data_IF_821228372193
#
_entry.id   IF_821228372193
#
_cell.length_a   1.000
_cell.length_b   1.000
_cell.length_c   1.000
_cell.angle_alpha   90.00
_cell.angle_beta   90.00
_cell.angle_gamma   90.00
#
_symmetry.space_group_name_H-M   'P 1'
#
loop_
_entity.id
_entity.type
_entity.pdbx_description
1 polymer ?
#
# COMPACT_ATOMS: atom_id res chain seq x y z
N UNK A 1 14.84 38.17 -52.71
CA UNK A 1 14.85 38.93 -53.73
C UNK A 1 15.80 40.32 -52.49
N UNK A 2 16.53 40.72 -52.22
CA UNK A 2 18.01 41.44 -53.06
C UNK A 2 17.77 42.71 -52.44
N UNK A 3 18.69 43.34 -51.75
CA UNK A 3 19.62 43.39 -51.70
C UNK A 3 20.45 44.48 -50.41
N UNK A 4 21.73 44.48 -50.77
CA UNK A 4 22.83 44.97 -49.67
C UNK A 4 22.87 46.81 -50.45
N UNK A 5 23.20 47.37 -49.64
CA UNK A 5 24.00 48.29 -49.40
C UNK A 5 24.09 49.27 -48.41
N UNK A 6 24.99 48.85 -47.53
CA UNK A 6 25.39 50.32 -46.13
C UNK A 6 26.57 51.35 -46.97
N UNK A 7 26.16 52.46 -46.69
CA UNK A 7 26.85 53.46 -46.79
C UNK A 7 27.75 54.17 -45.59
N UNK A 8 28.91 54.13 -46.13
CA UNK A 8 30.33 54.30 -45.33
C UNK A 8 29.88 56.11 -44.38
N UNK A 9 30.50 56.46 -43.18
CA UNK A 9 31.17 57.37 -42.77
C UNK A 9 32.22 56.91 -41.88
N UNK A 10 33.36 57.64 -42.08
CA UNK A 10 34.81 57.27 -41.19
C UNK A 10 34.25 58.14 -39.75
N UNK A 11 35.24 57.93 -38.89
CA UNK A 11 35.56 58.68 -37.89
C UNK A 11 36.47 58.24 -37.12
N UNK A 12 37.52 58.89 -37.55
CA UNK A 12 38.96 58.78 -37.05
C UNK A 12 38.93 59.69 -35.73
N UNK A 13 39.28 58.98 -34.52
CA UNK A 13 39.97 59.48 -33.46
C UNK A 13 40.79 58.69 -33.37
N UNK A 14 42.48 59.45 -33.92
CA UNK A 14 43.47 59.43 -33.25
C UNK A 14 43.68 59.53 -31.57
N UNK A 15 44.10 58.37 -31.17
CA UNK A 15 44.71 57.89 -29.81
C UNK A 15 45.86 57.33 -29.49
N UNK A 16 47.17 58.09 -29.97
CA UNK A 16 48.19 57.18 -29.99
C UNK A 16 48.19 58.09 -28.26
N UNK A 17 48.97 56.63 -27.69
CA UNK A 17 49.62 57.03 -26.58
C UNK A 17 50.44 55.79 -26.08
N UNK A 18 51.25 55.06 -26.56
CA UNK A 18 52.00 54.19 -25.83
C UNK A 18 52.53 53.50 -24.70
N UNK A 19 51.88 52.17 -24.42
CA UNK A 19 53.39 52.06 -23.69
C UNK A 19 53.47 49.99 -23.60
N UNK A 20 54.01 50.39 -24.10
CA UNK A 20 55.43 48.98 -23.65
C UNK A 20 54.59 47.66 -23.80
N UNK A 21 54.87 46.70 -23.82
CA UNK A 21 54.93 45.08 -23.61
C UNK A 21 55.37 44.53 -22.31
N UNK A 22 54.79 44.29 -21.29
CA UNK A 22 55.67 43.01 -20.42
C UNK A 22 54.05 41.96 -20.08
N UNK A 23 53.29 41.98 -20.78
CA UNK A 23 52.88 40.52 -19.94
C UNK A 23 53.31 39.40 -20.58
N UNK A 24 54.23 38.61 -19.38
CA UNK A 24 54.69 37.50 -19.34
C UNK A 24 53.97 36.01 -19.37
N UNK A 25 53.29 36.30 -20.07
CA UNK A 25 52.20 34.94 -20.74
C UNK A 25 53.25 33.90 -20.50
N UNK A 26 53.52 33.33 -19.40
CA UNK A 26 53.96 32.35 -19.21
C UNK A 26 53.36 31.12 -20.39
N UNK A 27 54.20 31.17 -21.44
CA UNK A 27 53.53 29.91 -21.91
C UNK A 27 54.21 29.17 -21.81
N UNK A 28 53.73 28.02 -20.71
CA UNK A 28 54.49 26.78 -21.01
C UNK A 28 54.24 26.31 -22.63
N UNK A 29 55.74 26.05 -22.80
CA UNK A 29 56.61 25.23 -23.56
C UNK A 29 56.50 24.02 -23.38
N UNK A 30 55.37 23.26 -23.41
CA UNK A 30 55.27 21.85 -23.62
C UNK A 30 56.10 21.16 -24.77
N UNK A 31 57.61 21.47 -24.09
CA UNK A 31 58.58 20.71 -25.15
C UNK A 31 58.03 19.08 -25.37
N UNK A 32 57.10 18.48 -25.05
CA UNK A 32 56.45 17.16 -25.00
C UNK A 32 56.39 16.59 -26.07
N UNK A 33 56.60 15.40 -26.59
CA UNK A 33 56.89 14.50 -27.92
C UNK A 33 55.48 14.40 -28.04
N UNK A 34 55.33 13.80 -29.17
CA UNK A 34 53.49 13.36 -29.63
C UNK A 34 53.47 11.71 -28.63
N UNK A 35 54.47 11.68 -28.37
CA UNK A 35 54.39 10.43 -26.77
C UNK A 35 54.36 10.43 -26.21
N UNK A 36 55.06 11.40 -25.28
CA UNK A 36 54.72 11.94 -23.87
C UNK A 36 52.83 12.09 -23.59
N UNK A 37 52.35 13.01 -24.30
CA UNK A 37 50.79 13.66 -24.25
C UNK A 37 50.34 12.27 -24.09
N UNK A 38 50.65 10.89 -25.55
CA UNK A 38 49.48 9.84 -24.95
C UNK A 38 50.00 9.04 -24.20
N UNK A 39 51.10 9.23 -23.31
CA UNK A 39 51.32 8.60 -22.10
C UNK A 39 50.57 9.11 -20.73
N UNK A 40 50.30 10.43 -20.84
CA UNK A 40 50.07 11.34 -19.85
C UNK A 40 48.15 11.05 -20.20
N UNK A 41 47.39 10.91 -21.50
CA UNK A 41 45.73 10.40 -21.23
C UNK A 41 45.75 9.02 -20.82
N UNK A 42 46.54 8.11 -20.82
CA UNK A 42 46.48 6.76 -20.26
C UNK A 42 46.46 6.97 -18.73
N UNK A 43 47.42 7.60 -18.38
CA UNK A 43 47.32 8.06 -16.80
C UNK A 43 46.24 8.70 -16.27
N UNK A 44 45.99 9.61 -17.02
CA UNK A 44 44.02 10.20 -16.83
C UNK A 44 43.42 9.46 -17.01
N UNK A 45 43.36 8.20 -17.86
CA UNK A 45 42.14 7.31 -17.90
C UNK A 45 42.73 6.54 -16.73
N UNK A 46 43.79 6.14 -16.46
CA UNK A 46 43.91 4.99 -15.06
C UNK A 46 43.50 5.84 -13.98
N UNK A 47 43.56 7.08 -13.65
CA UNK A 47 43.26 7.55 -12.32
C UNK A 47 41.85 7.63 -12.24
N UNK A 48 41.00 8.03 -13.11
CA UNK A 48 39.66 7.83 -13.55
C UNK A 48 39.31 6.37 -13.03
N UNK A 49 39.63 5.35 -13.50
CA UNK A 49 39.62 4.20 -13.23
C UNK A 49 39.58 3.96 -11.78
N UNK A 50 40.63 4.34 -11.35
CA UNK A 50 40.79 4.00 -9.75
C UNK A 50 39.71 4.82 -8.86
N UNK A 51 39.20 6.40 -9.34
CA UNK A 51 38.51 6.51 -8.81
C UNK A 51 36.74 6.05 -8.88
N UNK A 52 36.71 5.52 -9.62
CA UNK A 52 35.18 4.92 -10.49
C UNK A 52 35.50 3.33 -9.25
N UNK A 53 36.35 3.06 -8.98
CA UNK A 53 36.78 1.91 -8.33
C UNK A 53 36.61 2.04 -6.80
N UNK A 54 37.44 3.13 -5.86
CA UNK A 54 36.92 3.33 -4.77
C UNK A 54 35.26 3.44 -4.09
N UNK A 55 34.92 3.98 -5.58
CA UNK A 55 33.62 4.50 -5.53
C UNK A 55 32.42 3.03 -5.12
N UNK A 56 32.67 2.75 -6.50
CA UNK A 56 32.25 1.09 -6.33
C UNK A 56 32.37 0.45 -4.79
N UNK A 57 33.51 0.36 -4.18
CA UNK A 57 33.61 -0.37 -3.54
C UNK A 57 32.95 0.53 -1.83
N UNK A 58 33.24 1.45 -2.08
CA UNK A 58 32.58 2.17 -0.49
C UNK A 58 31.15 2.47 -1.14
N UNK A 59 30.56 1.62 -2.30
CA UNK A 59 29.00 2.01 -2.46
C UNK A 59 28.22 0.64 -2.05
N UNK A 60 29.65 -0.24 -2.22
CA UNK A 60 28.87 -1.72 -2.63
C UNK A 60 29.44 -1.95 -0.39
N UNK A 61 30.21 -1.57 0.27
CA UNK A 61 30.57 -1.67 1.78
C UNK A 61 29.29 -1.22 2.25
N UNK A 62 29.29 0.19 2.16
CA UNK A 62 27.90 0.60 2.50
C UNK A 62 26.56 0.04 2.51
N UNK A 63 26.08 -0.36 1.01
CA UNK A 63 24.90 -1.48 0.58
C UNK A 63 25.20 -2.60 1.58
N UNK A 64 26.22 -2.97 2.20
CA UNK A 64 26.56 -4.33 2.47
C UNK A 64 25.54 -4.29 4.39
N UNK A 65 26.68 -3.19 5.04
CA UNK A 65 26.55 -2.42 5.99
C UNK A 65 24.95 -2.36 6.49
N UNK A 66 24.63 -1.48 5.85
CA UNK A 66 23.29 -1.14 5.86
C UNK A 66 21.91 -2.47 5.54
N UNK A 67 22.34 -3.20 4.72
CA UNK A 67 21.56 -4.54 4.50
C UNK A 67 21.76 -5.28 5.71
N UNK A 68 23.27 -5.64 6.40
CA UNK A 68 23.60 -6.49 7.50
C UNK A 68 22.26 -5.71 8.96
N UNK A 69 22.81 -4.32 8.77
CA UNK A 69 21.89 -3.55 10.15
C UNK A 69 20.52 -3.89 10.03
N UNK A 70 19.64 -3.65 8.84
CA UNK A 70 18.65 -3.41 9.06
C UNK A 70 17.86 -4.54 8.57
N UNK A 71 18.57 -5.93 8.34
CA UNK A 71 18.00 -6.99 8.15
C UNK A 71 17.53 -7.74 9.46
N UNK A 72 17.98 -7.51 10.27
CA UNK A 72 17.88 -8.01 12.01
C UNK A 72 16.90 -7.20 12.76
N UNK A 73 16.69 -5.81 12.04
CA UNK A 73 15.54 -5.27 13.17
C UNK A 73 14.77 -4.94 11.98
N UNK A 74 14.60 -5.52 10.95
CA UNK A 74 13.16 -5.08 9.69
C UNK A 74 12.68 -6.84 10.10
N UNK A 75 13.27 -7.86 10.69
CA UNK A 75 12.99 -9.16 10.51
C UNK A 75 11.97 -9.18 12.32
N UNK A 76 12.49 -9.08 13.07
CA UNK A 76 12.38 -8.79 14.36
C UNK A 76 10.80 -7.80 14.40
N UNK A 77 11.26 -6.58 13.90
CA UNK A 77 10.13 -5.77 13.71
C UNK A 77 8.72 -6.25 13.13
N UNK A 78 8.85 -6.74 11.97
CA UNK A 78 8.08 -7.59 10.84
C UNK A 78 7.54 -8.56 12.07
N UNK A 79 7.84 -9.59 12.79
CA UNK A 79 7.41 -10.58 13.38
C UNK A 79 6.61 -9.93 14.49
N UNK A 80 7.16 -8.91 15.13
CA UNK A 80 6.19 -7.85 16.14
C UNK A 80 4.82 -7.56 15.45
N UNK A 81 5.44 -6.92 14.79
CA UNK A 81 3.50 -6.34 14.05
C UNK A 81 3.31 -7.71 13.73
N UNK A 82 3.38 -8.36 12.88
CA UNK A 82 2.60 -9.28 12.46
C UNK A 82 2.03 -9.54 13.80
N UNK A 83 2.77 -10.23 14.82
CA UNK A 83 2.43 -11.18 16.11
C UNK A 83 0.60 -10.11 16.72
N UNK A 84 1.34 -9.02 16.95
CA UNK A 84 0.43 -7.59 17.36
C UNK A 84 -0.90 -8.03 16.25
N UNK A 85 -0.55 -7.88 14.85
CA UNK A 85 -1.68 -8.30 14.19
C UNK A 85 -2.50 -9.21 14.44
N UNK A 86 -1.68 -10.57 14.26
CA UNK A 86 -2.39 -11.58 14.31
C UNK A 86 -3.51 -11.86 15.65
N UNK A 87 -3.00 -11.56 16.71
CA UNK A 87 -3.16 -11.61 17.94
C UNK A 87 -4.49 -10.57 18.04
N UNK A 88 -4.54 -9.79 17.54
CA UNK A 88 -5.62 -8.64 16.98
C UNK A 88 -6.98 -9.28 16.49
N UNK A 89 -6.78 -9.74 15.37
CA UNK A 89 -7.41 -10.24 14.30
C UNK A 89 -7.94 -12.04 14.74
N UNK A 90 -7.31 -12.29 16.11
CA UNK A 90 -7.29 -13.17 16.41
C UNK A 90 -8.53 -13.57 17.56
N UNK A 91 -8.18 -12.01 18.72
CA UNK A 91 -9.16 -11.42 19.84
C UNK A 91 -10.54 -10.99 19.06
N UNK A 92 -10.39 -10.13 17.93
CA UNK A 92 -11.31 -10.01 17.32
C UNK A 92 -12.26 -10.28 17.12
N UNK A 93 -11.85 -11.71 16.10
CA UNK A 93 -12.63 -12.81 15.59
C UNK A 93 -13.47 -13.94 16.74
N UNK A 94 -13.15 -14.26 18.21
CA UNK A 94 -13.25 -14.84 19.19
C UNK A 94 -13.99 -13.72 19.54
N UNK A 95 -14.16 -12.60 19.99
CA UNK A 95 -15.32 -11.40 20.49
C UNK A 95 -16.54 -11.65 19.50
N UNK A 96 -16.28 -11.63 18.34
CA UNK A 96 -17.35 -11.27 17.48
C UNK A 96 -18.30 -13.10 17.17
N UNK A 97 -17.52 -13.69 17.23
CA UNK A 97 -17.95 -15.12 17.10
C UNK A 97 -19.05 -15.62 19.09
N UNK A 98 -18.35 -14.95 19.56
CA UNK A 98 -19.00 -15.19 20.88
C UNK A 98 -19.95 -14.21 21.15
N UNK A 99 -20.26 -12.81 20.68
CA UNK A 99 -21.65 -11.78 20.84
C UNK A 99 -22.41 -12.87 19.83
N UNK A 100 -22.28 -12.99 18.33
CA UNK A 100 -23.01 -13.97 17.16
C UNK A 100 -23.44 -15.15 18.40
N UNK A 101 -22.99 -16.34 18.70
CA UNK A 101 -23.27 -17.29 19.82
C UNK A 101 -24.13 -16.77 20.85
N UNK A 102 -24.03 -16.03 21.66
CA UNK A 102 -24.74 -15.24 22.61
C UNK A 102 -26.05 -15.00 22.11
N UNK A 103 -26.11 -14.10 20.76
CA UNK A 103 -27.71 -13.29 20.48
C UNK A 103 -28.31 -14.96 19.42
N UNK A 104 -27.76 -15.49 19.04
CA UNK A 104 -28.05 -16.77 18.31
C UNK A 104 -28.99 -17.97 20.13
N UNK A 105 -28.29 -17.65 21.11
CA UNK A 105 -28.45 -18.72 22.10
C UNK A 105 -29.78 -17.70 22.98
N UNK A 106 -29.78 -16.43 22.55
CA UNK A 106 -31.15 -15.27 22.94
C UNK A 106 -32.18 -15.60 22.32
N UNK A 107 -32.19 -15.76 21.06
CA UNK A 107 -32.98 -15.99 19.92
C UNK A 107 -34.17 -17.39 19.90
N UNK A 108 -32.85 -18.43 20.22
CA UNK A 108 -33.10 -19.81 20.50
C UNK A 108 -34.14 -20.20 21.59
N UNK A 109 -33.59 -19.40 22.46
CA UNK A 109 -34.24 -19.22 23.67
C UNK A 109 -35.53 -18.51 24.10
N UNK A 110 -35.23 -17.86 23.41
CA UNK A 110 -36.85 -16.75 23.46
C UNK A 110 -38.26 -17.17 22.17
N UNK A 111 -37.80 -18.37 21.35
CA UNK A 111 -38.33 -18.70 20.44
C UNK A 111 -38.77 -20.26 21.10
N UNK A 112 -38.03 -20.81 22.08
CA UNK A 112 -38.45 -22.01 23.12
C UNK A 112 -39.06 -21.63 24.25
N UNK A 113 -38.65 -20.51 24.50
CA UNK A 113 -39.78 -20.15 25.66
C UNK A 113 -41.10 -19.61 24.83
N UNK A 114 -41.43 -19.11 23.20
CA UNK A 114 -42.62 -18.94 23.20
C UNK A 114 -43.02 -20.08 22.67
N UNK A 115 -42.69 -20.68 22.44
CA UNK A 115 -43.25 -22.40 21.90
C UNK A 115 -44.16 -23.44 23.38
N UNK A 116 -43.13 -23.21 24.33
CA UNK A 116 -43.14 -23.86 25.49
C UNK A 116 -44.66 -22.90 26.17
N UNK A 117 -44.43 -21.37 26.53
CA UNK A 117 -45.78 -20.81 26.76
C UNK A 117 -47.22 -20.47 25.88
N UNK A 118 -47.02 -20.77 24.97
CA UNK A 118 -48.54 -21.00 24.02
C UNK A 118 -48.44 -22.38 23.74
N UNK A 119 -47.89 -23.10 24.28
CA UNK A 119 -48.32 -24.76 24.12
C UNK A 119 -48.28 -25.12 22.43
N UNK A 120 -47.25 -24.83 21.78
CA UNK A 120 -47.49 -24.92 20.35
C UNK A 120 -46.41 -25.68 19.71
N UNK A 121 -46.97 -26.72 18.90
CA UNK A 121 -46.12 -27.91 18.72
C UNK A 121 -45.11 -27.54 17.78
N UNK A 122 -43.62 -27.66 17.74
CA UNK A 122 -42.69 -27.14 17.10
C UNK A 122 -43.13 -28.49 15.39
N UNK A 123 -42.53 -28.01 14.25
CA UNK A 123 -42.16 -26.26 13.83
C UNK A 123 -43.39 -24.84 13.64
N UNK A 124 -44.33 -25.55 14.35
CA UNK A 124 -45.80 -24.06 13.77
C UNK A 124 -45.97 -23.10 14.79
N UNK A 125 -44.37 -22.62 14.78
CA UNK A 125 -44.57 -21.03 15.81
C UNK A 125 -43.76 -20.19 14.51
N UNK A 126 -44.59 -19.01 14.93
CA UNK A 126 -44.44 -17.65 14.74
C UNK A 126 -43.79 -16.81 15.57
N UNK A 127 -42.71 -16.47 14.95
CA UNK A 127 -41.63 -15.88 16.41
C UNK A 127 -42.07 -14.83 15.97
N UNK A 128 -42.21 -13.82 16.97
CA UNK A 128 -42.65 -12.64 16.85
C UNK A 128 -41.48 -11.12 16.64
N UNK A 129 -41.69 -10.83 16.11
CA UNK A 129 -40.88 -9.34 15.58
C UNK A 129 -39.47 -9.89 14.90
N UNK A 130 -39.63 -10.83 14.18
CA UNK A 130 -38.76 -11.62 13.11
C UNK A 130 -37.92 -10.88 12.73
N UNK A 131 -37.98 -10.00 12.15
CA UNK A 131 -37.66 -8.97 10.65
C UNK A 131 -36.80 -8.12 11.84
N UNK A 132 -37.47 -7.23 13.12
CA UNK A 132 -36.12 -6.55 13.74
C UNK A 132 -35.49 -7.04 14.93
N UNK A 133 -35.57 -8.59 15.27
CA UNK A 133 -34.55 -9.99 15.72
C UNK A 133 -33.45 -9.83 14.60
N UNK A 134 -33.62 -10.26 12.89
CA UNK A 134 -33.13 -10.32 11.86
C UNK A 134 -31.85 -8.94 12.13
N UNK A 135 -32.30 -7.56 11.40
CA UNK A 135 -31.88 -6.64 11.65
C UNK A 135 -31.13 -6.43 13.14
N UNK A 136 -31.22 -6.90 14.06
CA UNK A 136 -29.95 -6.90 15.47
C UNK A 136 -29.32 -7.52 14.97
N UNK A 137 -29.60 -8.92 14.48
CA UNK A 137 -28.81 -10.24 14.43
C UNK A 137 -27.67 -9.36 12.80
N UNK A 138 -28.16 -9.16 11.61
CA UNK A 138 -27.42 -8.67 10.94
C UNK A 138 -26.46 -7.04 11.02
N UNK A 139 -26.78 -7.07 12.07
CA UNK A 139 -26.14 -5.68 12.87
C UNK A 139 -24.79 -6.34 13.08
N UNK A 140 -25.01 -6.96 14.21
CA UNK A 140 -24.43 -7.67 14.80
C UNK A 140 -23.32 -8.96 14.12
N UNK A 141 -23.55 -9.07 13.27
CA UNK A 141 -23.20 -10.06 12.04
C UNK A 141 -22.67 -10.17 10.96
N UNK A 142 -23.06 -8.60 10.46
CA UNK A 142 -22.52 -8.72 8.99
C UNK A 142 -23.26 -9.37 7.95
N UNK A 143 -23.99 -10.34 8.50
CA UNK A 143 -24.66 -11.56 7.33
C UNK A 143 -25.86 -10.42 6.31
N UNK A 144 -25.66 -11.20 5.54
CA UNK A 144 -26.76 -10.39 4.28
C UNK A 144 -27.98 -11.07 4.48
N UNK A 145 -28.39 -11.99 4.93
CA UNK A 145 -29.22 -12.93 4.78
C UNK A 145 -29.28 -14.14 6.28
N UNK A 146 -30.28 -13.92 6.96
CA UNK A 146 -30.81 -14.58 8.16
C UNK A 146 -31.95 -15.62 7.62
N UNK A 147 -31.82 -16.81 7.32
CA UNK A 147 -33.08 -17.82 7.16
C UNK A 147 -33.23 -18.77 8.66
N UNK A 148 -34.35 -18.90 8.66
CA UNK A 148 -35.08 -19.67 9.27
C UNK A 148 -35.28 -21.51 8.80
N UNK A 149 -34.75 -22.25 8.91
CA UNK A 149 -35.75 -23.47 7.87
C UNK A 149 -35.75 -24.50 9.06
N UNK A 150 -37.17 -23.97 9.84
CA UNK A 150 -37.38 -25.77 10.48
C UNK A 150 -37.32 -27.27 9.94
N UNK A 151 -36.94 -28.50 10.98
CA UNK A 151 -37.00 -29.85 10.47
C UNK A 151 -38.88 -30.03 10.65
N UNK A 152 -39.56 -29.89 9.26
CA UNK A 152 -40.82 -30.42 9.16
C UNK A 152 -40.22 -32.28 8.79
N UNK A 153 -41.65 -32.61 9.88
CA UNK A 153 -41.92 -34.13 9.31
C UNK A 153 -43.02 -34.53 7.91
N UNK A 154 -44.37 -33.27 8.31
CA UNK A 154 -45.25 -33.15 7.52
C UNK A 154 -45.26 -32.34 6.92
N UNK A 155 -45.05 -32.34 5.28
CA UNK A 155 -45.08 -30.52 4.83
C UNK A 155 -46.39 -29.95 4.51
N UNK A 156 -47.47 -31.11 4.32
CA UNK A 156 -48.97 -30.58 4.22
C UNK A 156 -49.04 -29.88 5.07
N UNK A 157 -49.48 -30.17 6.41
CA UNK A 157 -49.63 -29.61 7.44
C UNK A 157 -48.90 -28.70 7.93
N UNK A 158 -47.67 -28.20 7.68
CA UNK A 158 -46.63 -26.85 7.49
C UNK A 158 -46.87 -26.08 6.43
N UNK A 159 -47.65 -26.68 4.99
CA UNK A 159 -48.26 -25.80 4.32
C UNK A 159 -48.80 -24.83 4.63
N UNK A 160 -50.08 -25.49 4.81
CA UNK A 160 -51.33 -24.92 5.38
C UNK A 160 -51.38 -23.73 6.65
N UNK A 161 -50.69 -24.32 7.34
CA UNK A 161 -50.13 -23.46 8.42
C UNK A 161 -49.14 -21.81 8.14
N UNK A 162 -48.35 -22.07 7.48
CA UNK A 162 -47.84 -20.88 6.40
C UNK A 162 -48.76 -20.28 5.63
N UNK A 163 -49.69 -20.75 5.42
CA UNK A 163 -50.60 -19.66 4.51
C UNK A 163 -51.51 -19.26 5.23
N UNK A 164 -51.88 -19.75 6.46
CA UNK A 164 -53.21 -19.27 7.73
C UNK A 164 -51.94 -17.56 8.23
N UNK A 165 -50.93 -18.33 8.62
CA UNK A 165 -49.76 -16.67 8.82
C UNK A 165 -49.82 -15.91 8.15
N UNK A 166 -49.62 -15.97 6.79
CA UNK A 166 -48.69 -15.19 6.21
C UNK A 166 -49.67 -14.42 5.01
N UNK A 167 -50.59 -14.47 5.82
CA UNK A 167 -51.85 -13.93 5.45
C UNK A 167 -52.41 -13.57 3.73
N UNK A 168 -51.89 -15.04 3.34
CA UNK A 168 -52.42 -15.58 2.10
C UNK A 168 -53.14 -16.37 2.36
N UNK A 169 -54.40 -15.61 2.85
CA UNK A 169 -55.84 -16.49 2.75
C UNK A 169 -56.60 -15.54 1.42
N UNK A 170 -57.09 -16.92 0.54
CA UNK A 170 -57.88 -16.80 -0.29
C UNK A 170 -59.37 -16.15 -0.49
#
# INVERSE_FOLDING_TARGET
MTDSSQHSSSNNSSGKDGSISNTSGVTYSSNKTPEELAAEDKLVRYSRYCVALTLLISAATLSTVCYFAFRNEEEKHFEGEFKILSDEVDRLSRQKFKDLVNELHEFTTSTTSLTAYHQVKWPQVTIPYFQEQGEAFRSLSHTELMIFTPNVNDAEEWEQYSQSESGIAN
#
